data_IF_958323515293
#
_entry.id   IF_958323515293
#
_cell.length_a   1.000
_cell.length_b   1.000
_cell.length_c   1.000
_cell.angle_alpha   90.00
_cell.angle_beta   90.00
_cell.angle_gamma   90.00
#
_symmetry.space_group_name_H-M   'P 1'
#
loop_
_entity.id
_entity.type
_entity.pdbx_description
1 polymer ?
#
# COMPACT_ATOMS: atom_id res chain seq x y z
N UNK A 1 -15.32 -11.50 16.34
CA UNK A 1 -14.58 -11.96 15.35
C UNK A 1 -14.28 -10.46 14.91
N UNK A 2 -12.88 -10.16 14.68
CA UNK A 2 -11.99 -9.27 14.26
C UNK A 2 -12.35 -8.98 13.10
N UNK A 3 -12.46 -7.36 12.56
CA UNK A 3 -12.99 -6.92 11.32
C UNK A 3 -11.53 -5.98 10.79
N UNK A 4 -11.30 -5.99 9.52
CA UNK A 4 -10.17 -5.46 9.06
C UNK A 4 -10.30 -5.02 7.64
N UNK A 5 -10.31 -3.96 7.06
CA UNK A 5 -9.87 -3.79 5.84
C UNK A 5 -8.52 -3.81 5.39
N UNK A 6 -7.55 -4.55 4.29
CA UNK A 6 -6.35 -4.90 4.10
C UNK A 6 -5.88 -4.34 2.82
N UNK A 7 -6.76 -3.46 2.09
CA UNK A 7 -6.36 -2.96 1.24
C UNK A 7 -7.28 -1.74 0.82
N UNK A 8 -6.84 -0.72 1.38
CA UNK A 8 -7.02 0.85 1.09
C UNK A 8 -6.31 2.01 0.82
N UNK A 9 -7.03 3.05 -0.02
CA UNK A 9 -6.09 4.01 -0.95
C UNK A 9 -6.46 5.37 -0.46
N UNK A 10 -5.69 6.20 0.09
CA UNK A 10 -5.86 7.72 0.60
C UNK A 10 -4.97 8.05 -0.68
N UNK A 11 -5.22 9.72 -0.32
CA UNK A 11 -5.06 10.84 -1.57
C UNK A 11 -2.77 10.69 -1.49
N UNK A 12 -2.64 9.86 -1.01
CA UNK A 12 -1.10 9.69 -1.21
C UNK A 12 -0.76 8.39 -2.13
N UNK A 13 -1.60 8.13 -2.25
CA UNK A 13 -1.80 7.00 -3.81
C UNK A 13 -2.14 8.57 -4.90
N UNK A 14 -0.89 8.40 -5.53
CA UNK A 14 -0.48 9.93 -6.31
C UNK A 14 -0.48 9.30 -7.68
N UNK A 15 -0.54 8.24 -8.35
CA UNK A 15 -0.72 8.05 -9.72
C UNK A 15 -1.57 6.91 -10.25
N UNK A 16 -2.66 7.77 -10.75
CA UNK A 16 -3.61 7.01 -11.70
C UNK A 16 -3.25 5.83 -12.80
N UNK A 17 -3.71 4.52 -12.65
CA UNK A 17 -3.40 3.57 -13.97
C UNK A 17 -3.79 4.28 -15.39
N UNK A 18 -4.82 4.89 -15.47
CA UNK A 18 -5.46 5.32 -16.67
C UNK A 18 -4.60 6.87 -17.38
N UNK A 19 -4.27 6.84 -18.30
CA UNK A 19 -3.55 7.48 -18.81
C UNK A 19 -4.01 8.81 -18.85
N UNK A 20 -5.62 9.02 -19.29
CA UNK A 20 -5.84 10.35 -19.28
C UNK A 20 -6.33 10.92 -18.56
N UNK A 21 -6.73 10.00 -16.72
CA UNK A 21 -6.60 10.90 -15.37
C UNK A 21 -5.32 11.83 -15.20
N UNK A 22 -3.96 11.32 -15.28
CA UNK A 22 -2.92 11.97 -15.40
C UNK A 22 -2.47 13.60 -16.14
N UNK A 23 -3.13 12.94 -17.07
CA UNK A 23 -3.29 14.44 -17.81
C UNK A 23 -4.18 15.40 -17.56
N UNK A 24 -5.73 14.71 -16.49
CA UNK A 24 -5.92 15.75 -16.24
C UNK A 24 -6.11 16.69 -14.52
N UNK A 25 -4.91 15.41 -14.02
CA UNK A 25 -4.64 15.87 -13.04
C UNK A 25 -5.21 15.36 -11.51
N UNK A 26 -6.21 14.23 -11.74
CA UNK A 26 -7.43 13.48 -10.89
C UNK A 26 -6.87 12.54 -10.34
N UNK A 27 -6.04 12.52 -8.87
CA UNK A 27 -5.46 11.55 -8.11
C UNK A 27 -6.51 10.15 -8.07
N UNK A 28 -6.22 9.21 -7.66
CA UNK A 28 -6.54 7.95 -7.71
C UNK A 28 -7.68 7.49 -5.95
N UNK A 29 -7.53 8.25 -5.44
CA UNK A 29 -8.24 8.52 -4.35
C UNK A 29 -7.78 10.23 -3.81
N UNK A 30 -9.12 10.88 -3.38
CA UNK A 30 -8.97 12.21 -3.12
C UNK A 30 -9.15 12.15 -1.44
N UNK A 31 -9.37 11.17 -0.77
CA UNK A 31 -9.55 10.58 0.57
C UNK A 31 -8.45 11.24 1.38
N UNK A 32 -8.66 11.77 2.70
CA UNK A 32 -7.76 11.93 3.86
C UNK A 32 -7.78 10.77 4.44
N UNK A 33 -6.28 10.60 5.23
CA UNK A 33 -6.64 9.38 5.46
C UNK A 33 -6.85 9.46 7.12
N UNK A 34 -7.24 10.16 7.99
CA UNK A 34 -7.73 10.47 8.68
C UNK A 34 -9.24 9.87 8.89
N UNK A 35 -9.67 10.53 7.95
CA UNK A 35 -11.59 10.42 7.88
C UNK A 35 -11.85 8.99 7.14
N UNK A 36 -10.67 8.34 6.07
CA UNK A 36 -10.99 6.67 6.46
C UNK A 36 -10.70 6.16 7.50
N UNK A 37 -9.91 6.30 8.05
CA UNK A 37 -9.75 5.51 9.46
C UNK A 37 -10.93 5.87 10.20
N UNK A 38 -11.28 7.63 10.58
CA UNK A 38 -12.61 7.40 11.40
C UNK A 38 -13.74 6.38 10.70
N UNK A 39 -14.24 6.52 9.59
CA UNK A 39 -15.36 5.96 9.05
C UNK A 39 -14.72 4.61 9.07
N UNK A 40 -13.76 3.75 9.41
CA UNK A 40 -13.26 2.46 9.01
C UNK A 40 -13.74 2.27 10.38
N UNK A 41 -13.52 2.81 11.82
CA UNK A 41 -13.83 2.23 13.05
C UNK A 41 -15.14 2.60 13.49
N UNK A 42 -16.17 3.88 12.71
CA UNK A 42 -17.44 3.74 13.27
C UNK A 42 -17.79 2.89 12.64
N UNK A 43 -17.30 1.85 10.91
CA UNK A 43 -17.59 0.87 10.79
C UNK A 43 -17.95 -0.22 11.27
N UNK A 44 -16.78 -0.35 12.63
CA UNK A 44 -16.90 -1.44 13.50
C UNK A 44 -15.55 -2.26 12.80
N UNK A 45 -14.48 -1.96 12.74
CA UNK A 45 -13.06 -2.36 11.84
C UNK A 45 -12.32 -2.14 13.33
N UNK A 46 -11.77 -3.33 14.04
CA UNK A 46 -10.87 -3.41 14.89
C UNK A 46 -9.65 -2.97 14.49
N UNK A 47 -9.27 -2.81 13.09
CA UNK A 47 -8.04 -2.80 12.41
C UNK A 47 -8.30 -1.66 10.95
N UNK A 48 -7.43 -1.24 10.91
CA UNK A 48 -7.20 -0.55 9.47
C UNK A 48 -5.94 -0.23 9.00
N UNK A 49 -5.75 -0.34 7.81
CA UNK A 49 -4.86 -0.38 6.69
C UNK A 49 -5.31 0.67 5.98
N UNK A 50 -3.67 1.25 5.85
CA UNK A 50 -3.99 2.29 4.46
C UNK A 50 -2.80 1.74 3.55
N UNK A 51 -2.65 0.96 2.29
CA UNK A 51 -1.90 0.81 1.50
C UNK A 51 -1.19 1.35 0.26
N UNK A 52 -1.21 3.22 0.24
CA UNK A 52 -1.03 3.40 -0.87
C UNK A 52 0.34 3.27 -1.49
N UNK A 53 -0.05 3.74 -3.12
CA UNK A 53 0.75 3.55 -3.84
C UNK A 53 2.22 3.48 -3.47
N UNK A 54 3.51 2.39 -3.58
CA UNK A 54 4.87 2.50 -2.99
C UNK A 54 5.03 3.90 -2.34
N UNK A 55 4.17 3.86 -1.18
CA UNK A 55 4.55 5.13 -0.06
C UNK A 55 3.68 4.61 1.20
N UNK A 56 4.59 5.25 2.02
CA UNK A 56 3.84 4.99 3.28
C UNK A 56 3.68 6.00 4.11
N UNK A 57 3.06 7.32 3.53
CA UNK A 57 2.59 9.05 2.83
C UNK A 57 1.53 8.48 4.53
N UNK A 58 0.59 7.84 4.27
CA UNK A 58 -0.69 7.77 5.20
C UNK A 58 -0.53 7.42 6.55
N UNK A 59 0.37 6.72 6.38
CA UNK A 59 1.26 5.90 8.00
C UNK A 59 2.10 7.24 8.82
N UNK A 60 2.33 8.16 8.39
CA UNK A 60 3.08 9.66 8.99
C UNK A 60 1.69 10.50 9.62
N UNK A 61 0.33 10.27 8.88
CA UNK A 61 -0.90 10.84 9.59
C UNK A 61 -1.68 9.99 10.59
N UNK A 62 -1.02 8.61 10.51
CA UNK A 62 -2.13 7.65 11.18
C UNK A 62 -1.55 7.28 12.59
N UNK A 63 -0.03 7.17 12.11
CA UNK A 63 1.02 6.54 13.85
C UNK A 63 0.38 6.86 15.16
N UNK A 64 0.00 6.03 15.81
CA UNK A 64 0.07 5.65 17.09
C UNK A 64 -1.44 5.43 17.44
N UNK A 65 -2.76 5.76 16.37
CA UNK A 65 -3.91 5.59 16.44
C UNK A 65 -4.09 3.83 16.95
N UNK A 66 -5.56 3.87 17.36
CA UNK A 66 -5.26 2.09 17.88
C UNK A 66 -5.74 1.39 16.86
N UNK A 67 -5.10 0.29 16.46
CA UNK A 67 -5.85 -0.40 15.45
C UNK A 67 -5.06 -0.51 14.25
N UNK A 68 -4.20 0.63 13.52
CA UNK A 68 -3.89 1.58 13.25
C UNK A 68 -2.24 0.35 12.46
N UNK A 69 -2.45 -0.16 11.32
CA UNK A 69 -1.47 -0.99 10.28
C UNK A 69 -1.08 -0.38 9.29
N UNK A 70 0.32 0.32 9.21
CA UNK A 70 0.79 0.71 7.95
C UNK A 70 0.93 -0.07 6.80
N UNK A 71 0.61 0.46 6.03
CA UNK A 71 0.66 -0.94 5.02
C UNK A 71 0.77 0.08 3.22
N UNK A 72 0.83 -0.99 2.57
CA UNK A 72 1.97 -0.47 1.07
C UNK A 72 1.35 -1.45 0.09
N UNK A 73 0.71 -0.64 -1.00
CA UNK A 73 0.96 -1.54 -2.45
C UNK A 73 2.25 -0.97 -3.41
N UNK A 74 2.58 -2.14 -3.46
CA UNK A 74 4.44 -1.85 -4.56
C UNK A 74 3.80 -2.46 -5.80
N UNK A 75 4.45 -1.65 -6.30
CA UNK A 75 3.94 -1.70 -8.10
C UNK A 75 5.48 -2.22 -8.29
N UNK A 76 5.13 -3.71 -8.59
CA UNK A 76 6.38 -4.29 -9.12
C UNK A 76 6.47 -5.08 -10.04
N UNK A 77 7.06 -5.90 -10.93
CA UNK A 77 7.63 -6.31 -12.74
C UNK A 77 8.16 -7.46 -12.55
N UNK A 78 7.54 -8.24 -13.38
CA UNK A 78 8.60 -9.70 -14.00
C UNK A 78 9.62 -8.89 -14.75
N UNK A 79 11.16 -9.22 -14.51
CA UNK A 79 12.20 -8.90 -15.00
C UNK A 79 12.24 -9.65 -16.56
N UNK A 80 11.49 -10.61 -16.78
CA UNK A 80 11.37 -11.28 -18.15
C UNK A 80 10.56 -10.34 -18.85
N UNK A 81 9.73 -10.10 -19.13
CA UNK A 81 8.59 -9.28 -19.85
C UNK A 81 8.28 -7.74 -19.58
N UNK A 82 8.56 -7.58 -18.55
CA UNK A 82 8.23 -6.24 -18.02
C UNK A 82 6.85 -6.18 -17.20
N UNK A 83 5.90 -7.76 -17.35
CA UNK A 83 4.61 -7.91 -16.86
C UNK A 83 4.59 -7.08 -15.35
N UNK A 84 3.49 -6.05 -15.13
CA UNK A 84 3.30 -5.47 -13.93
C UNK A 84 2.57 -6.42 -12.92
N UNK A 85 2.83 -6.05 -11.49
CA UNK A 85 2.50 -6.91 -10.61
C UNK A 85 2.08 -5.66 -8.94
N UNK A 86 1.14 -6.06 -8.85
CA UNK A 86 1.18 -5.50 -7.60
C UNK A 86 1.18 -6.36 -6.11
N UNK A 87 1.82 -5.53 -4.92
CA UNK A 87 1.78 -6.61 -3.94
C UNK A 87 1.33 -5.62 -3.14
N UNK A 88 0.69 -6.36 -2.01
CA UNK A 88 0.40 -5.61 -0.77
C UNK A 88 1.81 -6.02 0.34
N UNK A 89 1.91 -5.15 1.32
CA UNK A 89 2.57 -5.68 2.16
C UNK A 89 2.09 -4.52 3.43
N UNK A 90 2.24 -5.23 4.87
CA UNK A 90 1.70 -4.90 5.98
C UNK A 90 2.95 -4.84 6.90
N UNK A 91 2.53 -3.62 8.19
CA UNK A 91 3.33 -3.81 9.74
C UNK A 91 4.98 -3.63 9.37
N UNK A 92 5.54 -2.60 8.31
CA UNK A 92 6.40 -2.14 7.76
C UNK A 92 7.13 -0.47 7.77
N UNK A 93 8.12 -0.28 8.41
CA UNK A 93 8.47 1.63 8.63
C UNK A 93 9.17 2.06 7.32
N UNK A 94 9.73 3.08 7.30
CA UNK A 94 10.48 3.61 6.70
C UNK A 94 11.41 2.92 6.29
N UNK A 95 12.50 2.66 6.48
CA UNK A 95 13.81 1.53 6.43
C UNK A 95 13.01 0.59 5.34
N UNK A 96 12.08 -0.66 5.63
CA UNK A 96 11.89 -1.48 5.16
C UNK A 96 11.14 -0.61 3.74
N UNK A 97 10.86 0.45 3.86
CA UNK A 97 9.93 1.14 2.49
C UNK A 97 10.96 1.93 1.52
N UNK A 98 12.36 1.91 2.35
CA UNK A 98 13.26 2.61 1.14
C UNK A 98 14.04 1.00 0.87
N UNK A 99 13.88 0.26 1.03
CA UNK A 99 14.63 -1.00 0.23
C UNK A 99 13.55 -1.56 -0.17
N UNK A 100 12.12 -1.50 -0.12
CA UNK A 100 11.08 -1.91 -1.33
C UNK A 100 11.30 -0.95 -2.48
N UNK A 101 11.23 0.42 -2.30
CA UNK A 101 11.22 0.85 -3.64
C UNK A 101 12.69 0.88 -4.50
N UNK A 102 14.10 0.54 -3.39
CA UNK A 102 15.07 -0.31 -4.57
C UNK A 102 15.04 -1.46 -5.39
N UNK A 103 14.37 -2.39 -4.37
CA UNK A 103 14.08 -3.62 -5.09
C UNK A 103 12.67 -4.12 -5.93
N UNK A 104 12.19 -3.23 -6.18
CA UNK A 104 10.49 -3.05 -6.51
C UNK A 104 10.80 -2.76 -8.03
N UNK A 105 11.92 -2.81 -8.50
CA UNK A 105 11.36 -2.89 -10.25
C UNK A 105 11.87 -4.63 -10.69
N UNK A 106 12.21 -5.28 -9.88
CA UNK A 106 12.08 -6.60 -9.82
C UNK A 106 11.51 -7.71 -8.87
N UNK A 107 10.56 -8.61 -8.74
CA UNK A 107 9.64 -9.08 -8.31
C UNK A 107 10.25 -10.14 -7.46
N UNK A 108 11.59 -10.82 -8.09
CA UNK A 108 11.97 -12.04 -7.55
C UNK A 108 12.66 -11.48 -6.08
N UNK A 109 13.69 -10.38 -5.95
CA UNK A 109 14.80 -9.55 -5.31
C UNK A 109 12.86 -8.85 -4.91
N UNK A 110 12.73 -8.50 -4.70
CA UNK A 110 11.74 -7.56 -3.73
C UNK A 110 10.89 -8.96 -2.72
N UNK A 111 10.43 -9.97 -3.47
CA UNK A 111 10.00 -11.58 -2.58
C UNK A 111 10.79 -12.49 -1.86
N UNK A 112 12.48 -11.83 -2.11
CA UNK A 112 12.71 -12.65 -1.71
C UNK A 112 13.46 -11.67 -0.18
N UNK A 113 13.41 -10.30 -0.49
CA UNK A 113 13.56 -9.16 1.10
C UNK A 113 12.40 -9.60 1.56
N UNK A 114 11.14 -9.40 1.39
CA UNK A 114 10.03 -9.62 1.71
C UNK A 114 9.98 -10.92 2.61
N UNK A 115 10.10 -11.66 2.35
CA UNK A 115 10.21 -13.06 3.06
C UNK A 115 11.48 -13.07 3.67
N UNK A 116 12.66 -12.81 3.50
CA UNK A 116 13.53 -12.84 4.40
C UNK A 116 13.86 -11.50 5.99
N UNK A 117 13.26 -10.53 5.77
CA UNK A 117 12.95 -9.96 6.90
C UNK A 117 11.04 -10.13 7.41
N UNK A 118 10.65 -11.19 7.37
CA UNK A 118 9.22 -11.51 7.52
C UNK A 118 8.64 -10.44 7.68
N UNK A 119 8.44 -9.93 6.31
CA UNK A 119 7.21 -9.14 5.99
C UNK A 119 5.65 -9.79 5.66
N UNK A 120 5.08 -9.27 6.28
CA UNK A 120 3.91 -9.99 5.25
C UNK A 120 3.28 -9.46 4.08
N UNK A 121 2.66 -9.96 3.53
CA UNK A 121 2.83 -9.83 1.97
C UNK A 121 1.72 -10.57 1.46
N UNK A 122 0.67 -9.99 0.07
CA UNK A 122 0.07 -10.70 -0.43
C UNK A 122 -0.34 -10.41 -2.21
N UNK A 123 -0.34 -11.10 -3.10
CA UNK A 123 -0.68 -10.53 -4.28
C UNK A 123 -2.10 -9.36 -4.22
N UNK A 124 -1.92 -8.38 -4.79
CA UNK A 124 -3.20 -7.58 -4.75
C UNK A 124 -3.43 -8.28 -6.07
N UNK A 125 -5.61 -8.25 -6.36
CA UNK A 125 -6.39 -8.27 -7.27
C UNK A 125 -5.38 -9.17 -8.58
N UNK A 126 -5.44 -10.36 -8.23
CA UNK A 126 -4.55 -11.03 -9.43
C UNK A 126 -5.63 -11.26 -10.58
N UNK A 127 -5.32 -10.40 -11.61
CA UNK A 127 -6.53 -10.70 -12.99
C UNK A 127 -5.48 -11.93 -13.84
#
# INVERSE_FOLDING_TARGET
MSKADLHLHSRYSDRPSEWILRKLGIPDSLSNPRKLYEVLRSGGHDFVTLTDHNTLGAAKDLKGLEGFIPGIEITTYFPEDRCKVHLLAWNLGDKEAEEIERLRPNIFELAAFLRQEAIVHAVAHPL
#
